data_IF_207029809816
#
_entry.id   IF_207029809816
#
_cell.length_a   1.000
_cell.length_b   1.000
_cell.length_c   1.000
_cell.angle_alpha   90.00
_cell.angle_beta   90.00
_cell.angle_gamma   90.00
#
_symmetry.space_group_name_H-M   'P 1'
#
loop_
_entity.id
_entity.type
_entity.pdbx_description
1 polymer ?
#
# COMPACT_ATOMS: atom_id res chain seq x y z
N UNK A 1 23.50 -17.41 -45.36
CA UNK A 1 23.06 -16.65 -44.10
C UNK A 1 21.77 -17.32 -43.82
N UNK A 2 21.43 -17.95 -42.56
CA UNK A 2 20.63 -18.51 -42.13
C UNK A 2 19.29 -17.70 -42.23
N UNK A 3 18.34 -17.99 -42.67
CA UNK A 3 16.54 -17.48 -42.51
C UNK A 3 16.12 -16.59 -40.75
N UNK A 4 16.80 -17.52 -39.91
CA UNK A 4 16.02 -17.51 -38.65
C UNK A 4 16.33 -16.57 -37.75
N UNK A 5 17.78 -15.35 -38.18
CA UNK A 5 17.86 -14.26 -37.22
C UNK A 5 17.09 -13.12 -37.85
N UNK A 6 16.77 -13.22 -38.85
CA UNK A 6 16.00 -11.99 -39.11
C UNK A 6 14.29 -11.68 -39.02
N UNK A 7 13.52 -13.19 -38.62
CA UNK A 7 12.13 -13.42 -37.79
C UNK A 7 12.28 -12.83 -36.51
N UNK A 8 13.20 -13.60 -35.78
CA UNK A 8 13.47 -13.24 -33.93
C UNK A 8 13.58 -11.71 -33.84
N UNK A 9 14.17 -10.87 -35.12
CA UNK A 9 14.54 -9.17 -34.34
C UNK A 9 13.21 -8.85 -35.24
N UNK A 10 12.06 -9.00 -35.90
CA UNK A 10 11.30 -8.40 -36.26
C UNK A 10 10.23 -8.50 -35.60
N UNK A 11 9.79 -9.88 -34.47
CA UNK A 11 9.51 -9.95 -33.44
C UNK A 11 9.19 -9.40 -31.78
N UNK A 12 10.72 -9.21 -32.01
CA UNK A 12 11.37 -8.37 -30.99
C UNK A 12 10.92 -6.84 -31.09
N UNK A 13 10.98 -6.16 -32.17
CA UNK A 13 10.82 -5.09 -32.06
C UNK A 13 9.31 -4.28 -32.50
N UNK A 14 8.00 -5.64 -33.09
CA UNK A 14 6.93 -5.45 -33.09
C UNK A 14 6.15 -5.64 -31.48
N UNK A 15 6.89 -6.51 -30.64
CA UNK A 15 6.74 -6.48 -29.23
C UNK A 15 6.87 -5.61 -28.40
N UNK A 16 8.05 -5.07 -28.91
CA UNK A 16 8.54 -3.40 -27.81
C UNK A 16 7.50 -2.29 -28.52
N UNK A 17 7.06 -2.07 -30.04
CA UNK A 17 6.07 -1.48 -30.50
C UNK A 17 4.42 -1.67 -29.65
N UNK A 18 4.64 -2.53 -29.98
CA UNK A 18 3.05 -3.34 -29.33
C UNK A 18 3.38 -2.90 -27.57
N UNK A 19 4.26 -2.86 -27.10
CA UNK A 19 4.58 -2.54 -25.62
C UNK A 19 4.30 -1.07 -25.19
N UNK A 20 5.43 -0.30 -26.20
CA UNK A 20 4.96 1.09 -26.27
C UNK A 20 3.98 1.87 -26.59
N UNK A 21 3.11 1.50 -27.79
CA UNK A 21 2.15 1.45 -28.07
C UNK A 21 0.66 1.57 -26.91
N UNK A 22 0.90 0.36 -26.43
CA UNK A 22 -0.13 0.04 -24.94
C UNK A 22 0.15 1.49 -23.96
N UNK A 23 1.65 1.60 -23.95
CA UNK A 23 1.88 1.84 -22.56
C UNK A 23 1.00 3.93 -22.99
N UNK A 24 1.35 4.26 -24.24
CA UNK A 24 0.48 5.71 -24.99
C UNK A 24 -1.17 5.75 -24.23
N UNK A 25 -1.67 4.27 -24.37
CA UNK A 25 -3.20 4.41 -24.37
C UNK A 25 -3.87 4.52 -22.80
N UNK A 26 -2.70 4.20 -22.04
CA UNK A 26 -3.03 3.80 -20.56
C UNK A 26 -2.89 5.34 -19.77
N UNK A 27 -3.06 6.27 -20.46
CA UNK A 27 -2.94 7.30 -19.98
C UNK A 27 -4.21 7.95 -19.35
N UNK A 28 -5.27 7.77 -19.21
CA UNK A 28 -6.59 8.01 -18.68
C UNK A 28 -6.08 7.71 -17.01
N UNK A 29 -6.33 8.52 -15.94
CA UNK A 29 -6.33 8.48 -14.54
C UNK A 29 -7.01 7.61 -14.13
N UNK A 30 -6.78 6.92 -13.63
CA UNK A 30 -7.77 5.96 -12.65
C UNK A 30 -8.61 7.14 -11.42
N UNK A 31 -9.17 7.47 -11.71
CA UNK A 31 -10.37 8.35 -10.55
C UNK A 31 -11.34 7.83 -10.10
N UNK A 32 -11.11 7.52 -9.12
CA UNK A 32 -12.79 7.21 -8.66
C UNK A 32 -14.10 7.71 -8.46
N UNK A 33 -14.65 7.63 -9.10
CA UNK A 33 -15.86 7.69 -9.00
C UNK A 33 -16.46 7.81 -7.33
N UNK A 34 -17.40 8.78 -7.44
CA UNK A 34 -18.11 9.02 -5.93
C UNK A 34 -18.69 7.89 -5.67
N UNK A 35 -19.18 7.22 -6.82
CA UNK A 35 -20.17 5.86 -6.10
C UNK A 35 -19.06 4.62 -5.76
N UNK A 36 -17.88 4.76 -6.63
CA UNK A 36 -16.85 3.45 -6.21
C UNK A 36 -16.56 4.05 -4.75
N UNK A 37 -15.73 5.49 -4.76
CA UNK A 37 -15.56 5.72 -3.01
C UNK A 37 -16.85 5.59 -1.99
N UNK A 38 -18.18 6.02 -2.49
CA UNK A 38 -19.28 5.33 -1.60
C UNK A 38 -19.35 3.86 -1.42
N UNK A 39 -19.29 3.31 -2.09
CA UNK A 39 -19.01 1.50 -2.04
C UNK A 39 -17.66 1.24 -1.24
N UNK A 40 -16.47 1.35 -1.51
CA UNK A 40 -15.23 0.90 -0.82
C UNK A 40 -16.02 1.78 0.57
N UNK A 41 -16.35 2.78 1.39
CA UNK A 41 -16.25 3.26 2.32
C UNK A 41 -17.69 2.09 3.25
N UNK A 42 -18.67 2.11 2.04
CA UNK A 42 -20.10 0.82 2.70
C UNK A 42 -19.31 0.06 2.97
N UNK A 43 -18.26 -0.98 2.02
CA UNK A 43 -17.36 -2.39 2.08
C UNK A 43 -16.56 -2.48 3.49
N UNK A 44 -15.99 -1.00 3.68
CA UNK A 44 -15.34 -0.59 5.09
C UNK A 44 -16.37 -0.92 6.13
N UNK A 45 -17.34 -0.06 6.04
CA UNK A 45 -18.02 -0.61 7.20
C UNK A 45 -18.96 -1.50 7.68
N UNK A 46 -18.82 -2.42 6.73
CA UNK A 46 -19.76 -4.02 6.38
C UNK A 46 -18.86 -4.57 6.90
N UNK A 47 -17.42 -4.50 6.92
CA UNK A 47 -16.61 -5.48 7.34
C UNK A 47 -16.03 -6.21 8.58
N UNK A 48 -16.85 -7.08 8.53
CA UNK A 48 -16.58 -8.01 10.17
C UNK A 48 -15.64 -8.76 10.39
N UNK A 49 -14.76 -8.16 11.69
CA UNK A 49 -13.39 -8.59 11.63
C UNK A 49 -13.24 -9.52 12.61
N UNK A 50 -12.13 -10.34 12.01
CA UNK A 50 -11.78 -11.07 12.92
C UNK A 50 -11.20 -10.85 14.55
N UNK A 51 -11.56 -11.76 15.73
CA UNK A 51 -10.88 -10.89 17.38
C UNK A 51 -9.35 -11.31 16.71
N UNK A 52 -9.03 -9.90 17.61
CA UNK A 52 -7.41 -9.48 17.18
C UNK A 52 -6.99 -8.74 16.33
N UNK A 53 -7.28 -8.80 15.08
CA UNK A 53 -7.32 -7.08 13.99
C UNK A 53 -8.00 -6.18 14.42
N UNK A 54 -7.10 -5.01 14.02
CA UNK A 54 -7.81 -3.69 14.46
C UNK A 54 -8.52 -3.34 13.57
N UNK A 55 -10.03 -2.46 14.68
CA UNK A 55 -10.97 -2.21 13.68
C UNK A 55 -10.98 -0.73 13.35
N UNK A 56 -10.98 -0.39 12.07
CA UNK A 56 -10.81 0.90 11.14
C UNK A 56 -12.47 1.68 11.71
N UNK A 57 -12.11 2.90 11.95
CA UNK A 57 -13.41 3.32 12.15
C UNK A 57 -14.36 3.96 11.29
N UNK A 58 -15.35 3.86 11.41
CA UNK A 58 -16.27 3.96 9.59
C UNK A 58 -16.21 5.18 9.12
N UNK A 59 -15.60 6.37 9.74
CA UNK A 59 -16.03 7.87 9.14
C UNK A 59 -14.53 7.76 8.23
N UNK A 60 -13.62 6.99 7.85
CA UNK A 60 -12.62 7.33 7.12
C UNK A 60 -12.39 8.58 6.30
N UNK A 61 -12.49 10.02 6.40
CA UNK A 61 -11.83 10.82 5.25
C UNK A 61 -12.87 12.00 5.48
N UNK A 62 -13.74 11.59 6.60
CA UNK A 62 -14.93 12.69 7.07
C UNK A 62 -13.60 13.44 8.25
N UNK A 63 -14.03 15.16 8.01
CA UNK A 63 -13.18 15.57 9.03
C UNK A 63 -13.47 15.49 10.07
N UNK A 64 -14.29 15.02 10.79
CA UNK A 64 -14.77 14.67 12.29
C UNK A 64 -14.20 13.65 12.82
N UNK A 65 -13.65 12.95 12.47
CA UNK A 65 -13.28 11.36 12.61
C UNK A 65 -12.00 11.22 13.65
N UNK A 66 -11.03 12.38 13.56
CA UNK A 66 -9.62 12.57 14.35
C UNK A 66 -8.88 11.54 13.15
N UNK A 67 -7.20 11.36 13.40
CA UNK A 67 -6.55 10.63 13.04
C UNK A 67 -6.12 9.53 13.40
N UNK A 68 -6.15 8.83 12.57
CA UNK A 68 -6.55 7.05 12.13
C UNK A 68 -4.90 6.73 12.85
N UNK A 69 -4.72 5.56 13.89
CA UNK A 69 -3.81 5.07 14.87
C UNK A 69 -3.04 4.20 13.57
N UNK A 70 -1.61 4.44 14.20
CA UNK A 70 -0.73 3.37 12.92
C UNK A 70 -1.39 1.93 12.79
N UNK A 71 -2.10 1.33 14.01
CA UNK A 71 -2.53 0.09 13.68
C UNK A 71 -3.81 0.07 12.90
N UNK A 72 -4.64 1.30 13.10
CA UNK A 72 -6.01 1.30 11.82
C UNK A 72 -5.31 1.43 10.30
N UNK A 73 -4.35 2.55 10.29
CA UNK A 73 -3.56 2.33 9.47
C UNK A 73 -3.33 1.01 8.48
N UNK A 74 -2.38 0.34 9.26
CA UNK A 74 -2.06 -0.57 8.84
C UNK A 74 -3.11 -2.01 8.54
N UNK A 75 -4.17 -2.07 9.55
CA UNK A 75 -5.43 -3.15 8.95
C UNK A 75 -6.00 -2.11 7.66
N UNK A 76 -6.12 -0.82 7.75
CA UNK A 76 -6.71 -0.50 6.66
C UNK A 76 -6.13 -0.91 5.12
N UNK A 77 -4.84 -0.80 5.22
CA UNK A 77 -4.03 -1.23 3.77
C UNK A 77 -3.83 -2.82 3.30
N UNK A 78 -3.36 -3.43 4.79
CA UNK A 78 -3.10 -5.09 4.93
C UNK A 78 -4.71 -5.84 4.65
N UNK A 79 -5.98 -4.95 4.60
CA UNK A 79 -6.97 -5.97 4.90
C UNK A 79 -8.09 -5.64 4.31
N UNK A 80 -8.60 -3.96 4.94
CA UNK A 80 -9.90 -3.65 3.83
C UNK A 80 -9.83 -2.65 2.65
N UNK A 81 -8.50 -2.28 2.57
CA UNK A 81 -8.93 -2.13 1.49
C UNK A 81 -8.93 -2.58 -0.04
N UNK A 82 -7.61 -3.80 0.10
CA UNK A 82 -7.78 -4.85 -0.79
C UNK A 82 -9.17 -5.68 -1.20
N UNK A 83 -9.82 -6.06 0.18
CA UNK A 83 -11.08 -6.54 -0.19
C UNK A 83 -12.20 -5.81 -0.43
N UNK A 84 -12.28 -4.27 -0.17
CA UNK A 84 -13.26 -3.39 -0.95
C UNK A 84 -12.65 -3.01 -2.40
N UNK A 85 -11.51 -2.98 -2.39
CA UNK A 85 -11.67 -2.78 -4.25
C UNK A 85 -11.72 -3.93 -5.01
N UNK A 86 -11.46 -4.98 -4.63
CA UNK A 86 -11.56 -6.19 -5.16
C UNK A 86 -13.45 -6.86 -5.70
N UNK A 87 -14.36 -6.03 -4.38
CA UNK A 87 -15.82 -6.09 -4.49
C UNK A 87 -16.26 -5.06 -5.70
N UNK A 88 -15.41 -4.33 -6.15
CA UNK A 88 -15.62 -2.38 -6.86
C UNK A 88 -16.61 -3.82 -8.08
N UNK A 89 -17.43 -3.33 -8.45
CA UNK A 89 -18.00 -3.85 -10.08
C UNK A 89 -17.23 -3.27 -11.09
N UNK A 90 -16.38 -2.21 -11.34
CA UNK A 90 -15.24 -1.87 -12.18
C UNK A 90 -14.11 -2.50 -12.55
N UNK A 91 -14.02 -3.42 -10.97
CA UNK A 91 -12.77 -4.16 -11.26
C UNK A 91 -13.02 -5.86 -11.04
N UNK A 92 -14.66 -6.39 -10.50
CA UNK A 92 -14.52 -7.84 -10.48
C UNK A 92 -16.16 -7.97 -11.59
N UNK A 93 -16.29 -7.24 -12.60
CA UNK A 93 -17.34 -7.12 -13.44
C UNK A 93 -17.28 -8.20 -14.63
N UNK A 94 -18.27 -9.40 -14.97
CA UNK A 94 -17.69 -10.24 -16.29
C UNK A 94 -17.85 -9.41 -17.54
N UNK A 95 -18.61 -8.60 -17.32
CA UNK A 95 -18.72 -7.85 -18.62
C UNK A 95 -17.74 -6.58 -19.01
N UNK A 96 -16.67 -6.66 -17.93
CA UNK A 96 -15.66 -5.53 -18.68
C UNK A 96 -15.08 -5.42 -20.17
N UNK A 97 -14.57 -4.65 -21.02
CA UNK A 97 -14.29 -4.61 -22.07
C UNK A 97 -12.78 -4.57 -21.64
N UNK A 98 -11.90 -4.43 -22.74
CA UNK A 98 -10.77 -5.05 -22.70
C UNK A 98 -9.70 -4.25 -21.75
N UNK A 99 -10.06 -2.90 -21.90
CA UNK A 99 -9.17 -1.53 -21.99
C UNK A 99 -9.63 -1.13 -20.35
N UNK A 100 -10.61 -1.51 -20.04
CA UNK A 100 -11.31 -1.58 -18.02
C UNK A 100 -10.45 -2.71 -17.83
N UNK A 101 -10.51 -4.19 -18.10
CA UNK A 101 -9.69 -4.85 -17.39
C UNK A 101 -8.29 -5.51 -17.03
N UNK A 102 -7.75 -4.55 -18.11
CA UNK A 102 -6.38 -3.92 -18.33
C UNK A 102 -6.04 -2.88 -16.88
N UNK A 103 -6.99 -1.60 -16.57
CA UNK A 103 -7.09 -0.80 -15.89
C UNK A 103 -7.09 -1.45 -14.40
N UNK A 104 -8.17 -2.38 -14.41
CA UNK A 104 -8.31 -3.13 -13.14
C UNK A 104 -7.46 -4.13 -12.52
N UNK A 105 -6.43 -4.54 -13.53
CA UNK A 105 -5.24 -5.40 -13.18
C UNK A 105 -4.60 -4.72 -12.82
N UNK A 106 -4.25 -3.56 -13.82
CA UNK A 106 -3.00 -2.46 -13.04
C UNK A 106 -3.11 -2.19 -11.24
N UNK A 107 -4.98 -1.44 -11.65
CA UNK A 107 -5.16 -1.27 -10.44
C UNK A 107 -5.18 -2.23 -8.83
N UNK A 108 -5.40 -3.22 -8.98
CA UNK A 108 -5.14 -4.62 -8.29
C UNK A 108 -3.54 -4.78 -8.26
N UNK A 109 -2.69 -5.11 -8.98
CA UNK A 109 -1.25 -4.73 -8.99
C UNK A 109 -0.80 -3.85 -8.15
N UNK A 110 -1.06 -2.81 -8.51
CA UNK A 110 -0.59 -1.51 -7.18
C UNK A 110 -0.96 -1.97 -6.04
N UNK A 111 -2.22 -2.40 -5.39
CA UNK A 111 -2.55 -2.60 -4.45
C UNK A 111 -2.09 -3.71 -3.85
N UNK A 112 -2.16 -4.36 -4.08
CA UNK A 112 -1.45 -6.03 -4.01
C UNK A 112 -0.10 -5.55 -3.74
N UNK A 113 0.72 -4.78 -3.99
CA UNK A 113 1.92 -4.23 -4.20
C UNK A 113 2.50 -3.65 -2.63
N UNK A 114 1.33 -2.59 -2.40
CA UNK A 114 1.26 -2.02 -1.12
C UNK A 114 0.97 -2.88 0.06
N UNK A 115 0.05 -3.54 -0.07
CA UNK A 115 -0.61 -4.63 0.64
C UNK A 115 0.68 -5.63 1.48
N UNK A 116 1.54 -5.84 0.02
CA UNK A 116 2.96 -7.24 1.06
C UNK A 116 3.81 -5.71 1.24
N UNK A 117 4.02 -4.57 0.69
CA UNK A 117 4.80 -3.67 1.64
C UNK A 117 4.46 -3.59 2.76
N UNK A 118 3.12 -3.16 3.40
CA UNK A 118 2.70 -3.17 4.64
C UNK A 118 2.49 -4.26 5.50
N UNK A 119 2.63 -5.69 4.84
CA UNK A 119 2.50 -6.58 6.17
C UNK A 119 4.05 -7.37 6.52
N UNK A 120 5.27 -6.83 5.31
CA UNK A 120 6.46 -6.82 5.36
C UNK A 120 7.06 -5.60 6.54
N UNK A 121 6.37 -4.31 6.95
CA UNK A 121 6.88 -3.31 7.82
C UNK A 121 6.19 -3.45 8.79
N UNK A 122 4.84 -4.42 9.13
CA UNK A 122 4.11 -5.14 10.09
C UNK A 122 4.68 -6.23 10.47
N UNK A 123 5.43 -6.65 10.10
CA UNK A 123 6.30 -8.39 10.39
C UNK A 123 6.70 -8.12 11.83
N UNK A 124 7.00 -9.02 13.11
CA UNK A 124 7.44 -8.87 13.75
C UNK A 124 8.53 -9.97 13.69
N UNK A 125 9.26 -10.41 12.47
CA UNK A 125 10.30 -11.28 11.89
C UNK A 125 10.82 -10.85 10.80
N UNK A 126 11.81 -10.25 9.91
CA UNK A 126 12.52 -9.89 8.80
C UNK A 126 13.74 -10.24 8.72
N UNK A 127 14.01 -11.05 6.98
CA UNK A 127 14.76 -11.53 6.57
C UNK A 127 15.51 -11.10 5.71
N UNK A 128 16.28 -11.27 4.61
CA UNK A 128 16.96 -10.82 3.64
C UNK A 128 15.76 -10.89 2.39
N UNK A 129 15.34 -12.22 2.54
CA UNK A 129 13.83 -12.15 1.23
C UNK A 129 12.75 -11.29 1.36
N UNK A 130 12.55 -11.07 2.47
CA UNK A 130 11.47 -9.79 2.96
C UNK A 130 11.92 -8.96 2.64
N UNK A 131 13.33 -8.22 2.75
CA UNK A 131 13.63 -6.98 2.93
C UNK A 131 14.09 -6.72 0.97
N UNK A 132 14.53 -7.78 0.20
CA UNK A 132 14.56 -7.25 -1.40
C UNK A 132 12.83 -7.95 -1.65
N UNK A 133 11.97 -8.92 -1.48
CA UNK A 133 10.73 -8.26 -2.03
C UNK A 133 10.42 -7.11 -1.16
N UNK A 134 10.19 -6.57 -0.38
CA UNK A 134 9.75 -5.03 0.24
C UNK A 134 10.45 -4.07 -1.15
N UNK A 135 11.79 -4.20 -1.44
CA UNK A 135 11.85 -3.36 -2.30
C UNK A 135 11.22 -3.22 -3.63
N UNK A 136 11.51 -4.30 -4.41
CA UNK A 136 10.56 -5.09 -5.64
C UNK A 136 9.63 -4.83 -5.52
N UNK A 137 8.68 -4.71 -4.44
CA UNK A 137 7.35 -4.47 -4.43
C UNK A 137 6.94 -3.13 -4.56
N UNK A 138 7.55 -2.37 -3.62
CA UNK A 138 7.32 -0.83 -3.48
C UNK A 138 8.10 -0.69 -4.96
N UNK A 139 9.53 -0.52 -5.61
CA UNK A 139 9.72 -0.27 -7.25
C UNK A 139 8.16 -0.05 -7.80
N UNK A 140 7.64 -1.59 -7.74
CA UNK A 140 6.13 -1.82 -8.75
C UNK A 140 5.18 -1.02 -8.43
N UNK A 141 5.26 -0.45 -6.79
CA UNK A 141 3.96 0.07 -6.44
C UNK A 141 4.23 1.42 -7.07
N UNK A 142 5.46 2.51 -7.16
CA UNK A 142 5.69 3.42 -7.34
C UNK A 142 5.19 3.56 -9.37
N UNK A 143 6.02 2.39 -9.64
CA UNK A 143 6.02 2.49 -11.15
C UNK A 143 4.16 2.31 -11.79
N UNK A 144 3.77 1.83 -10.97
CA UNK A 144 2.53 1.37 -11.15
C UNK A 144 1.24 2.20 -10.86
N UNK A 145 1.56 2.96 -9.57
CA UNK A 145 1.20 4.30 -8.91
C UNK A 145 1.48 5.47 -10.28
N UNK A 146 2.22 5.71 -10.91
CA UNK A 146 2.85 6.53 -11.87
C UNK A 146 1.96 6.25 -12.93
N UNK A 147 1.16 5.40 -13.30
CA UNK A 147 0.35 5.02 -14.33
C UNK A 147 -0.78 4.72 -14.48
N UNK A 148 -1.09 4.70 -13.25
CA UNK A 148 -2.86 4.88 -12.79
C UNK A 148 -3.11 6.27 -11.97
N UNK A 149 -2.50 7.15 -11.40
CA UNK A 149 -2.41 8.62 -10.62
C UNK A 149 -1.74 9.47 -11.35
N UNK A 150 -2.11 10.55 -12.21
CA UNK A 150 -1.43 11.57 -12.63
C UNK A 150 -1.42 12.56 -11.31
N UNK A 151 -0.07 13.44 -11.88
CA UNK A 151 -0.13 13.81 -10.77
C UNK A 151 0.48 13.80 -9.57
N UNK A 152 0.87 12.53 -8.95
CA UNK A 152 1.31 12.31 -7.65
C UNK A 152 2.13 12.94 -7.19
N UNK A 153 2.32 14.09 -6.16
CA UNK A 153 2.96 14.28 -5.35
C UNK A 153 4.02 13.52 -4.80
N UNK A 154 4.60 13.74 -4.68
CA UNK A 154 6.18 12.85 -4.24
C UNK A 154 6.71 13.77 -2.82
N UNK A 155 6.34 13.24 -1.57
CA UNK A 155 6.45 14.31 -0.82
C UNK A 155 7.75 12.95 0.23
N UNK A 156 8.15 13.84 1.06
CA UNK A 156 9.21 13.30 1.51
C UNK A 156 9.47 11.96 2.39
N UNK A 157 8.06 11.65 2.76
CA UNK A 157 8.07 10.29 3.24
C UNK A 157 7.89 9.00 1.81
N UNK A 158 7.56 9.38 0.89
CA UNK A 158 7.87 8.62 -0.33
C UNK A 158 8.94 8.22 -0.21
N UNK A 159 10.32 9.43 -0.28
CA UNK A 159 11.58 8.77 -0.01
C UNK A 159 11.95 7.86 1.39
N UNK A 160 11.64 8.36 2.44
CA UNK A 160 11.67 7.71 3.67
C UNK A 160 11.41 6.21 3.72
N UNK A 161 10.30 6.18 2.78
CA UNK A 161 10.01 4.60 2.41
C UNK A 161 11.20 3.63 1.69
N UNK A 162 11.98 4.57 0.74
CA UNK A 162 12.77 3.51 -0.02
C UNK A 162 14.24 2.96 1.03
N UNK A 163 14.42 3.78 2.22
CA UNK A 163 15.49 3.16 2.94
C UNK A 163 14.87 2.22 3.91
N UNK A 164 13.89 1.90 4.07
CA UNK A 164 12.91 1.40 4.92
C UNK A 164 13.65 0.08 4.71
N UNK A 165 13.90 -0.82 3.70
CA UNK A 165 14.48 -2.05 3.50
C UNK A 165 15.84 -2.31 4.17
N UNK A 166 16.94 -1.41 4.17
CA UNK A 166 18.10 -1.23 4.78
C UNK A 166 17.85 -0.85 6.02
N UNK A 167 17.13 -0.20 6.85
CA UNK A 167 16.88 0.00 8.15
C UNK A 167 16.43 -1.33 8.28
N UNK A 168 15.69 -1.81 7.90
CA UNK A 168 15.75 -3.50 8.46
C UNK A 168 16.35 -4.05 8.27
N UNK A 169 17.01 -4.66 7.37
CA UNK A 169 18.60 -5.07 7.54
C UNK A 169 19.80 -5.29 8.74
N UNK A 170 19.61 -3.39 9.14
CA UNK A 170 20.46 -2.99 10.22
C UNK A 170 19.79 -3.43 11.53
N UNK A 171 18.68 -2.91 11.74
CA UNK A 171 18.10 -2.56 13.08
C UNK A 171 17.01 -4.02 13.11
N UNK A 172 16.59 -4.86 12.22
CA UNK A 172 15.48 -5.75 12.52
C UNK A 172 14.42 -5.05 12.00
N UNK A 173 13.04 -5.53 12.39
CA UNK A 173 11.81 -5.40 12.11
C UNK A 173 11.50 -4.16 12.84
N UNK A 174 10.90 -3.58 11.67
CA UNK A 174 10.37 -1.61 12.23
C UNK A 174 9.89 -1.55 13.41
N UNK A 175 8.71 -2.75 13.29
CA UNK A 175 7.80 -2.39 14.68
C UNK A 175 8.87 -2.59 15.81
N UNK A 176 9.94 -3.35 16.15
CA UNK A 176 10.66 -3.64 17.44
C UNK A 176 11.24 -2.06 17.85
N UNK A 177 11.68 -1.15 16.49
CA UNK A 177 12.38 0.20 17.01
C UNK A 177 11.39 0.84 16.42
N UNK A 178 10.29 0.72 16.57
CA UNK A 178 8.97 2.23 16.52
C UNK A 178 9.14 2.44 17.65
N UNK A 179 8.09 4.00 17.79
CA UNK A 179 7.71 4.27 18.66
C UNK A 179 6.77 3.55 20.06
N UNK A 180 5.96 2.86 19.19
CA UNK A 180 4.64 2.58 20.03
C UNK A 180 4.91 1.69 21.14
N UNK A 181 5.99 1.08 21.19
CA UNK A 181 5.67 0.29 22.52
C UNK A 181 6.34 1.32 23.50
N UNK A 182 6.89 2.55 23.60
CA UNK A 182 7.05 3.59 24.20
C UNK A 182 5.90 4.16 24.68
N UNK A 183 4.82 4.40 23.78
CA UNK A 183 3.52 5.26 24.09
C UNK A 183 2.98 4.92 25.36
N UNK A 184 2.19 3.33 25.40
CA UNK A 184 1.92 3.04 26.52
C UNK A 184 2.84 3.44 28.23
N UNK A 185 4.15 3.20 28.00
CA UNK A 185 5.43 3.66 28.81
C UNK A 185 4.88 5.27 29.31
N UNK A 186 4.79 6.44 28.12
CA UNK A 186 4.83 7.65 28.58
C UNK A 186 3.27 7.88 28.86
N UNK A 187 2.17 7.16 28.64
CA UNK A 187 0.61 7.38 29.36
C UNK A 187 0.99 7.00 30.47
N UNK A 188 1.87 5.91 31.17
CA UNK A 188 1.73 5.62 32.60
C UNK A 188 2.81 6.65 33.47
N UNK A 189 4.13 7.08 33.13
CA UNK A 189 4.86 8.18 33.11
C UNK A 189 4.15 9.47 33.58
N UNK A 190 3.18 10.05 32.60
CA UNK A 190 2.03 10.97 32.98
C UNK A 190 1.07 11.00 34.22
N UNK A 191 0.70 9.81 34.08
CA UNK A 191 -0.06 9.18 35.59
C UNK A 191 1.17 9.42 37.07
N UNK A 192 2.01 8.91 37.11
CA UNK A 192 3.09 8.77 38.06
C UNK A 192 3.08 10.19 38.80
N UNK A 193 2.70 10.68 39.72
CA UNK A 193 2.98 11.64 40.24
C UNK A 193 4.32 12.29 40.54
N UNK A 194 4.24 13.68 39.83
CA UNK A 194 6.13 14.68 40.33
C UNK A 194 5.75 15.53 41.52
N UNK A 195 5.16 14.56 42.87
CA UNK A 195 5.73 15.37 44.25
C UNK A 195 7.32 14.59 44.24
N UNK A 196 7.67 15.89 44.03
CA UNK A 196 9.36 15.82 44.38
C UNK A 196 9.90 15.52 45.78
N UNK A 197 9.20 14.66 46.31
CA UNK A 197 10.07 14.34 47.74
C UNK A 197 11.26 13.45 47.77
N UNK A 198 12.09 13.49 46.88
CA UNK A 198 13.61 13.59 46.76
C UNK A 198 14.64 13.86 47.83
N UNK A 199 14.60 13.65 49.71
CA UNK A 199 15.07 14.45 49.89
C UNK A 199 14.54 15.39 51.21
N UNK A 200 13.61 14.67 51.85
CA UNK A 200 13.52 14.88 53.83
C UNK A 200 13.87 13.61 54.25
N UNK A 201 15.25 13.84 55.11
CA UNK A 201 15.50 13.12 56.46
C UNK A 201 15.11 14.03 57.47
#
# INVERSE_FOLDING_TARGET
MSPTEQENDENLHDIEEEAKSMDYELHETWLFKREEEEHIKRAISEFKVPAGITKVSFAIGEPKTGKLKASEWNSLFSLYLPLAIIDLPSVNSYVLGQNERRKAKLLLENLSSLTICTNILASRCVNEINCNDFIKKYNNYCQTSQKLFMDIKIVPNNHYVLHLADQMKWWSPLLAISEFPGKPINGWLQKVNNDGLIGKS
#
